data_IF_199962759600
#
_entry.id   IF_199962759600
#
_cell.length_a   1.000
_cell.length_b   1.000
_cell.length_c   1.000
_cell.angle_alpha   90.00
_cell.angle_beta   90.00
_cell.angle_gamma   90.00
#
_symmetry.space_group_name_H-M   'P 1'
#
loop_
_entity.id
_entity.type
_entity.pdbx_description
1 polymer ?
#
# COMPACT_ATOMS: atom_id res chain seq x y z
N UNK A 1 -21.31 -2.78 10.22
CA UNK A 1 -21.10 -2.28 11.29
C UNK A 1 -20.35 -2.59 13.05
N UNK A 2 -20.50 -4.54 12.79
CA UNK A 2 -19.65 -4.74 13.85
C UNK A 2 -18.38 -5.02 13.83
N UNK A 3 -17.59 -4.26 12.44
CA UNK A 3 -16.15 -4.43 11.92
C UNK A 3 -15.78 -3.01 12.87
N UNK A 4 -16.46 -2.24 11.91
CA UNK A 4 -16.02 -0.61 12.98
C UNK A 4 -16.18 -0.82 14.47
N UNK A 5 -17.22 -1.09 15.09
CA UNK A 5 -17.24 -0.92 16.65
C UNK A 5 -16.49 -1.66 17.19
N UNK A 6 -15.71 -3.16 16.65
CA UNK A 6 -14.77 -3.42 16.96
C UNK A 6 -13.21 -3.20 16.82
N UNK A 7 -13.02 -2.01 15.91
CA UNK A 7 -11.95 -1.75 15.58
C UNK A 7 -11.67 -0.07 16.45
N UNK A 8 -12.54 0.26 16.64
CA UNK A 8 -13.13 1.11 17.89
C UNK A 8 -12.37 0.84 19.08
N UNK A 9 -13.11 -0.09 19.54
CA UNK A 9 -12.55 -0.74 20.45
C UNK A 9 -11.01 -1.03 20.84
N UNK A 10 -10.60 -1.98 19.72
CA UNK A 10 -9.56 -2.35 19.53
C UNK A 10 -7.97 -1.13 19.84
N UNK A 11 -8.32 -0.03 19.21
CA UNK A 11 -7.70 1.34 19.34
C UNK A 11 -7.53 1.46 20.57
N UNK A 12 -8.22 1.81 21.58
CA UNK A 12 -7.62 1.87 23.27
C UNK A 12 -6.58 0.53 23.31
N UNK A 13 -6.31 -0.44 23.27
CA UNK A 13 -4.92 -1.10 23.21
C UNK A 13 -4.15 -0.82 22.37
N UNK A 14 -3.77 -0.57 21.05
CA UNK A 14 -2.79 0.25 20.33
C UNK A 14 -2.41 1.81 20.90
N UNK A 15 -3.28 2.12 21.84
CA UNK A 15 -2.82 4.07 21.99
C UNK A 15 -3.05 4.97 20.69
N UNK A 16 -3.12 5.74 22.02
CA UNK A 16 -3.42 7.39 20.89
C UNK A 16 -2.40 7.36 20.05
N UNK A 17 -1.01 7.54 20.66
CA UNK A 17 0.17 7.96 19.62
C UNK A 17 0.65 7.32 18.56
N UNK A 18 -0.17 5.98 18.13
CA UNK A 18 -0.13 5.91 16.37
C UNK A 18 -1.13 6.61 15.99
N UNK A 19 -2.45 7.15 15.86
CA UNK A 19 -3.13 7.23 15.54
C UNK A 19 -3.19 8.98 15.31
N UNK A 20 -2.90 9.89 16.77
CA UNK A 20 -2.84 11.48 17.17
C UNK A 20 -1.20 11.35 17.25
N UNK A 21 -0.21 10.64 16.73
CA UNK A 21 1.26 11.16 16.73
C UNK A 21 1.49 13.20 17.59
N UNK A 22 1.49 13.32 19.25
CA UNK A 22 1.55 14.39 19.32
C UNK A 22 3.19 15.11 19.44
N UNK A 23 3.89 14.38 19.47
CA UNK A 23 5.59 14.35 19.74
C UNK A 23 6.20 13.57 18.63
N UNK A 24 6.89 13.97 17.75
CA UNK A 24 8.05 12.94 16.47
C UNK A 24 9.01 12.36 17.38
N UNK A 25 9.57 11.79 17.98
CA UNK A 25 10.84 11.29 18.64
C UNK A 25 11.51 10.81 17.65
N UNK A 26 11.32 10.66 16.08
CA UNK A 26 11.86 10.29 15.19
C UNK A 26 12.93 11.58 14.27
N UNK A 27 13.99 12.50 14.61
CA UNK A 27 14.32 13.12 14.23
C UNK A 27 15.55 12.55 13.21
N UNK A 28 15.70 12.73 11.87
CA UNK A 28 16.26 12.34 10.71
C UNK A 28 16.06 11.48 9.94
N UNK A 29 14.78 10.96 9.46
CA UNK A 29 14.79 10.27 8.92
C UNK A 29 15.35 10.55 7.53
N UNK A 30 15.96 9.70 7.32
CA UNK A 30 16.96 9.30 5.71
C UNK A 30 16.49 8.66 4.74
N UNK A 31 15.78 9.83 3.46
CA UNK A 31 15.58 8.87 2.00
C UNK A 31 16.42 7.87 1.96
N UNK A 32 16.07 6.93 1.58
CA UNK A 32 17.11 5.68 0.95
C UNK A 32 16.95 5.90 -0.70
N UNK A 33 18.09 5.59 -1.09
CA UNK A 33 18.56 5.77 -2.53
C UNK A 33 17.94 4.00 -2.98
N UNK A 34 17.10 4.16 -4.29
CA UNK A 34 16.79 3.08 -4.90
C UNK A 34 16.44 3.32 -5.98
N UNK A 35 16.47 2.24 -7.04
CA UNK A 35 16.37 2.34 -8.40
C UNK A 35 14.90 2.27 -8.79
N UNK A 36 14.13 3.33 -9.67
CA UNK A 36 12.60 2.77 -10.04
C UNK A 36 12.29 1.90 -10.70
N UNK A 37 11.46 0.99 -10.73
CA UNK A 37 10.63 -0.22 -11.56
C UNK A 37 10.03 0.80 -12.75
N UNK A 38 9.47 1.89 -12.06
CA UNK A 38 8.69 2.65 -13.32
C UNK A 38 9.21 3.65 -13.48
N UNK A 39 9.54 3.43 -15.12
CA UNK A 39 10.64 4.45 -15.61
C UNK A 39 9.93 6.55 -15.55
N UNK A 40 8.68 6.50 -15.21
CA UNK A 40 8.27 7.44 -15.78
C UNK A 40 7.91 8.23 -14.27
N UNK A 41 8.24 7.91 -12.81
CA UNK A 41 8.32 8.72 -12.04
C UNK A 41 9.19 9.73 -11.96
N UNK A 42 8.10 10.48 -11.35
CA UNK A 42 8.73 12.44 -11.66
C UNK A 42 9.89 11.99 -9.89
N UNK A 43 10.32 13.21 -9.87
CA UNK A 43 11.16 13.79 -8.59
C UNK A 43 10.68 13.67 -7.09
N UNK A 44 9.33 13.83 -7.17
CA UNK A 44 8.58 14.07 -5.93
C UNK A 44 8.29 13.03 -5.58
N UNK A 45 7.49 12.21 -6.36
CA UNK A 45 7.08 11.08 -6.55
C UNK A 45 8.51 10.03 -5.53
N UNK A 46 9.43 10.04 -6.36
CA UNK A 46 10.70 9.28 -6.43
C UNK A 46 10.84 9.63 -4.45
N UNK A 47 11.05 10.79 -4.38
CA UNK A 47 11.13 11.27 -2.94
C UNK A 47 10.43 10.80 -1.70
N UNK A 48 9.05 10.78 -2.42
CA UNK A 48 8.31 10.35 -1.36
C UNK A 48 8.53 8.90 -1.08
N UNK A 49 8.81 8.04 -2.09
CA UNK A 49 9.01 6.45 -2.54
C UNK A 49 10.55 6.09 -1.54
N UNK A 50 10.93 6.70 -1.59
CA UNK A 50 12.44 7.02 -0.84
C UNK A 50 12.75 7.16 0.62
N UNK A 51 11.32 8.18 1.08
CA UNK A 51 11.16 8.67 2.32
C UNK A 51 10.52 7.37 2.85
N UNK A 52 9.66 6.81 2.29
CA UNK A 52 8.73 5.35 2.92
C UNK A 52 9.83 4.28 2.96
N UNK A 53 10.72 4.16 1.94
CA UNK A 53 11.75 2.77 2.44
C UNK A 53 12.88 2.72 2.95
N UNK A 54 13.18 4.46 3.35
CA UNK A 54 13.90 4.51 4.42
C UNK A 54 13.37 4.63 5.91
N UNK A 55 12.03 4.51 6.29
CA UNK A 55 11.36 4.34 7.27
C UNK A 55 11.82 3.34 8.46
N UNK A 56 12.21 3.15 9.45
CA UNK A 56 12.38 1.94 10.71
C UNK A 56 11.44 2.48 11.81
N UNK A 57 9.95 2.01 11.92
CA UNK A 57 8.90 1.97 12.75
C UNK A 57 8.26 3.27 13.40
N UNK A 58 8.46 4.37 12.18
CA UNK A 58 7.79 5.69 11.87
C UNK A 58 5.84 5.84 12.75
N UNK A 59 5.32 7.16 12.67
CA UNK A 59 4.17 6.70 12.33
C UNK A 59 3.71 6.88 11.16
N UNK A 60 2.72 7.25 10.86
CA UNK A 60 1.89 6.82 9.72
C UNK A 60 2.51 8.20 8.02
N UNK A 61 2.76 7.50 7.10
CA UNK A 61 3.40 8.68 5.96
C UNK A 61 2.02 8.71 5.51
N UNK A 62 1.39 10.05 5.30
CA UNK A 62 0.43 10.62 4.24
C UNK A 62 1.16 11.12 2.55
N UNK A 63 0.92 10.21 1.57
CA UNK A 63 1.18 10.49 0.66
C UNK A 63 -0.41 11.65 0.26
N UNK A 64 0.30 13.00 0.04
CA UNK A 64 -0.45 14.36 -0.15
C UNK A 64 -0.25 14.57 -1.97
N UNK A 65 -1.32 14.83 -3.09
CA UNK A 65 -1.22 15.48 -3.96
C UNK A 65 -2.95 15.51 -4.85
N UNK A 66 -2.82 16.52 -5.52
CA UNK A 66 -3.91 16.84 -6.12
C UNK A 66 -4.18 15.80 -7.35
N UNK A 67 -5.72 15.84 -7.66
CA UNK A 67 -6.68 14.77 -8.45
C UNK A 67 -5.47 14.64 -9.78
N UNK A 68 -5.12 13.10 -9.72
CA UNK A 68 -3.97 13.53 -11.42
C UNK A 68 -2.47 13.07 -11.39
N UNK A 69 -2.61 13.21 -10.43
CA UNK A 69 -0.90 13.28 -9.75
C UNK A 69 -0.16 12.12 -9.40
N UNK A 70 -0.65 11.18 -9.93
CA UNK A 70 -0.08 9.59 -9.89
C UNK A 70 -0.01 8.99 -8.46
N UNK A 71 -0.80 9.41 -7.61
CA UNK A 71 -0.89 8.80 -6.00
C UNK A 71 -0.72 7.44 -6.22
N UNK A 72 -1.44 7.32 -6.27
CA UNK A 72 -1.56 5.10 -6.44
C UNK A 72 -0.28 4.53 -7.00
N UNK A 73 0.09 5.18 -8.34
CA UNK A 73 1.68 4.65 -9.09
C UNK A 73 2.51 4.94 -7.75
N UNK A 74 2.53 6.03 -6.92
CA UNK A 74 3.40 5.96 -6.34
C UNK A 74 3.72 5.38 -4.81
N UNK A 75 2.49 5.28 -4.56
CA UNK A 75 2.00 3.85 -3.60
C UNK A 75 2.76 2.57 -4.32
N UNK A 76 2.11 2.04 -5.24
CA UNK A 76 2.36 1.14 -5.90
C UNK A 76 3.85 0.80 -6.09
N UNK A 77 4.94 2.04 -6.66
CA UNK A 77 6.21 2.09 -6.64
C UNK A 77 7.10 1.37 -5.39
N UNK A 78 6.12 2.30 -4.29
CA UNK A 78 6.55 1.83 -2.89
C UNK A 78 6.63 0.66 -2.33
N UNK A 79 5.19 -0.25 -2.57
CA UNK A 79 5.22 -1.76 -2.60
C UNK A 79 6.31 -2.34 -3.36
N UNK A 80 6.42 -2.04 -4.37
CA UNK A 80 6.97 -3.45 -5.29
C UNK A 80 8.87 -3.05 -4.87
N UNK A 81 9.08 -2.00 -4.58
CA UNK A 81 10.44 -1.52 -3.81
C UNK A 81 10.76 -2.28 -2.53
N UNK A 82 9.45 -1.92 -1.88
CA UNK A 82 9.73 -3.13 -0.09
C UNK A 82 9.68 -4.72 -0.65
N UNK A 83 8.84 -5.00 -1.61
CA UNK A 83 8.46 -6.42 -2.24
C UNK A 83 10.10 -6.86 -2.67
N UNK A 84 10.84 -6.04 -3.29
CA UNK A 84 12.01 -6.94 -3.85
C UNK A 84 13.21 -5.92 -2.50
N UNK A 85 13.05 -5.85 -2.01
CA UNK A 85 14.19 -5.27 -1.22
C UNK A 85 13.96 -6.39 -0.12
N UNK A 86 13.05 -7.05 0.34
CA UNK A 86 12.81 -7.80 1.37
C UNK A 86 11.46 -8.70 0.80
N UNK A 87 12.21 -9.81 0.61
CA UNK A 87 11.30 -11.09 0.18
C UNK A 87 10.21 -11.52 1.51
N UNK A 88 10.93 -11.53 2.49
CA UNK A 88 9.98 -11.46 4.34
C UNK A 88 8.46 -10.48 4.54
N UNK A 89 9.09 -9.47 3.61
CA UNK A 89 7.78 -8.62 4.35
C UNK A 89 6.25 -8.89 3.43
N UNK A 90 5.34 -8.80 4.24
CA UNK A 90 4.16 -8.93 4.05
C UNK A 90 3.42 -7.59 4.15
N UNK A 91 3.02 -7.11 3.15
CA UNK A 91 2.56 -5.76 2.54
C UNK A 91 0.53 -6.16 3.04
N UNK A 92 0.22 -5.50 3.08
CA UNK A 92 -1.39 -5.37 3.68
C UNK A 92 -1.49 -4.19 2.43
N UNK A 93 -2.43 -4.26 1.64
CA UNK A 93 -3.06 -2.83 1.37
C UNK A 93 -4.63 -2.78 1.17
N UNK A 94 -4.81 -1.71 1.97
CA UNK A 94 -6.29 -1.44 2.16
C UNK A 94 -6.60 0.06 1.21
N UNK A 95 -7.90 -0.17 0.73
CA UNK A 95 -8.72 0.90 0.08
C UNK A 95 -10.37 0.66 0.45
N UNK A 96 -11.19 1.97 0.46
CA UNK A 96 -12.29 1.78 0.88
C UNK A 96 -13.43 1.38 -0.10
N UNK A 97 -12.90 0.51 -1.22
CA UNK A 97 -13.86 -0.04 -1.87
C UNK A 97 -13.32 -0.90 -2.99
N UNK A 98 -14.27 -1.98 -3.51
CA UNK A 98 -13.69 -2.96 -3.92
C UNK A 98 -12.87 -2.45 -5.16
N UNK A 99 -13.73 -1.71 -6.05
CA UNK A 99 -12.63 -1.28 -7.12
C UNK A 99 -11.49 -0.70 -7.04
N UNK A 100 -11.61 0.31 -5.85
CA UNK A 100 -9.88 0.87 -5.69
C UNK A 100 -8.76 -0.16 -5.53
N UNK A 101 -9.53 -1.50 -4.86
CA UNK A 101 -8.30 -2.16 -3.97
C UNK A 101 -8.17 -2.94 -5.59
N UNK A 102 -9.14 -3.17 -6.46
CA UNK A 102 -8.79 -3.97 -7.76
C UNK A 102 -8.00 -3.52 -8.63
N UNK A 103 -8.46 -1.79 -8.85
CA UNK A 103 -7.50 -0.97 -9.55
C UNK A 103 -6.02 -0.60 -9.15
N UNK A 104 -5.88 -1.58 -8.11
CA UNK A 104 -4.26 -1.33 -7.18
C UNK A 104 -3.56 -2.51 -7.54
N UNK A 105 -4.64 -3.82 -7.96
CA UNK A 105 -4.34 -5.21 -7.81
C UNK A 105 -3.92 -4.99 -9.68
N UNK A 106 -4.71 -4.44 -10.54
CA UNK A 106 -4.22 -4.06 -11.89
C UNK A 106 -2.71 -3.68 -12.25
N UNK A 107 -2.40 -2.71 -11.18
CA UNK A 107 -1.43 -1.44 -11.65
C UNK A 107 -0.42 -2.62 -10.98
N UNK A 108 -0.54 -3.40 -10.06
CA UNK A 108 0.31 -4.28 -9.19
C UNK A 108 0.79 -5.68 -10.54
N UNK A 109 0.32 -5.75 -10.94
CA UNK A 109 0.37 -7.20 -12.14
C UNK A 109 0.95 -6.45 -13.54
N UNK A 110 0.69 -5.47 -14.07
CA UNK A 110 1.22 -4.70 -14.85
C UNK A 110 2.80 -3.86 -14.46
N UNK A 111 2.95 -3.41 -13.14
CA UNK A 111 3.87 -2.69 -13.18
C UNK A 111 4.87 -3.81 -12.65
N UNK A 112 5.15 -5.11 -12.80
CA UNK A 112 5.93 -5.86 -12.31
C UNK A 112 5.65 -7.39 -12.28
N UNK A 113 6.77 -8.03 -13.49
CA UNK A 113 6.42 -9.28 -13.81
C UNK A 113 7.81 -10.12 -12.57
N UNK A 114 7.71 -9.07 -11.75
CA UNK A 114 8.64 -9.84 -10.56
C UNK A 114 7.60 -10.72 -8.85
N UNK A 115 6.75 -10.03 -9.21
CA UNK A 115 5.21 -10.42 -8.21
C UNK A 115 4.78 -11.57 -8.77
N UNK A 116 4.79 -12.75 -8.57
CA UNK A 116 4.18 -14.26 -9.22
C UNK A 116 3.06 -14.04 -8.50
N UNK A 117 1.80 -14.39 -9.23
CA UNK A 117 0.13 -14.41 -9.28
C UNK A 117 0.27 -15.18 -7.26
N UNK A 118 1.44 -15.91 -6.84
CA UNK A 118 0.75 -16.42 -5.79
C UNK A 118 1.58 -16.10 -4.66
N UNK A 119 1.82 -14.64 -4.67
CA UNK A 119 2.84 -13.99 -3.62
C UNK A 119 1.24 -12.68 -3.57
N UNK A 120 0.58 -12.95 -4.42
CA UNK A 120 -0.63 -11.89 -3.82
C UNK A 120 -2.10 -12.48 -3.73
N UNK A 121 -2.43 -12.24 -2.18
CA UNK A 121 -4.12 -12.36 -2.31
C UNK A 121 -4.94 -11.38 -2.15
N UNK A 122 -5.90 -11.61 -2.51
CA UNK A 122 -7.01 -10.36 -3.03
C UNK A 122 -8.40 -10.98 -2.24
N UNK A 123 -8.40 -10.33 -1.29
CA UNK A 123 -9.47 -11.09 0.09
C UNK A 123 -10.61 -10.24 -0.64
N UNK A 124 -11.74 -10.93 -1.01
CA UNK A 124 -12.71 -10.02 -1.30
C UNK A 124 -13.72 -9.99 -0.43
N UNK A 125 -14.36 -8.67 -0.18
CA UNK A 125 -16.04 -8.85 1.00
C UNK A 125 -17.15 -10.06 0.60
N UNK A 126 -17.98 -10.59 1.33
CA UNK A 126 -18.65 -11.26 1.06
C UNK A 126 -19.80 -11.16 0.21
N UNK A 127 -20.19 -9.74 0.76
CA UNK A 127 -21.35 -8.80 -0.27
C UNK A 127 -20.92 -8.65 -1.43
N UNK A 128 -19.59 -8.81 -2.20
CA UNK A 128 -19.56 -8.84 -3.38
C UNK A 128 -19.94 -9.73 -4.70
N UNK A 129 -20.39 -9.29 -5.52
CA UNK A 129 -21.36 -10.36 -7.10
C UNK A 129 -20.20 -10.62 -7.12
N UNK A 130 -20.21 -11.84 -7.84
CA UNK A 130 -19.21 -12.75 -8.26
C UNK A 130 -18.62 -11.85 -9.77
N UNK A 131 -19.97 -11.59 -10.41
CA UNK A 131 -19.76 -10.74 -11.75
C UNK A 131 -19.16 -9.34 -11.15
N UNK A 132 -19.35 -8.63 -10.55
CA UNK A 132 -18.21 -7.53 -10.01
C UNK A 132 -17.03 -8.08 -9.96
N UNK A 133 -16.10 -9.29 -10.02
CA UNK A 133 -15.02 -9.20 -9.87
C UNK A 133 -14.53 -9.49 -11.44
N UNK A 134 -13.51 -9.12 -11.67
CA UNK A 134 -12.50 -8.96 -13.02
C UNK A 134 -12.49 -10.57 -13.14
N UNK A 135 -12.29 -11.13 -14.18
CA UNK A 135 -12.22 -12.78 -14.57
C UNK A 135 -10.54 -12.99 -14.44
N UNK A 136 -10.00 -12.15 -14.70
CA UNK A 136 -8.18 -12.15 -15.12
C UNK A 136 -7.91 -12.48 -13.49
N UNK A 137 -8.54 -12.22 -12.34
CA UNK A 137 -8.05 -12.05 -11.00
C UNK A 137 -8.69 -13.72 -10.17
N UNK A 138 -9.66 -14.15 -10.76
CA UNK A 138 -10.25 -15.54 -10.80
C UNK A 138 -9.08 -16.46 -10.83
N UNK A 139 -8.79 -16.62 -12.05
CA UNK A 139 -7.89 -17.84 -12.54
C UNK A 139 -6.25 -17.86 -11.80
N UNK A 140 -5.81 -16.22 -11.69
CA UNK A 140 -4.69 -16.38 -10.61
C UNK A 140 -4.47 -16.62 -8.79
N UNK A 141 -5.83 -16.57 -8.61
CA UNK A 141 -5.68 -16.79 -7.42
C UNK A 141 -5.72 -18.37 -6.41
N UNK A 142 -5.54 -19.28 -7.47
CA UNK A 142 -6.04 -20.88 -7.32
C UNK A 142 -4.27 -20.96 -7.45
#
# INVERSE_FOLDING_TARGET
>A
MRRHYKAIHDVEVVGPTVLFPYQTPYRGLKKLSFKPLNPHINTEQADAVGMILGCNRVPPYVIYGPPGTGKTMTIVEAILQLYTYNRRANVLICAPSNGAADHVLEILFEASYLIRATDIFRLNAFSRQYDDVNPDFLGRQT
#
